data_IF_183259011363
#
_entry.id   IF_183259011363
#
_cell.length_a   1.000
_cell.length_b   1.000
_cell.length_c   1.000
_cell.angle_alpha   90.00
_cell.angle_beta   90.00
_cell.angle_gamma   90.00
#
_symmetry.space_group_name_H-M   'P 1'
#
loop_
_entity.id
_entity.type
_entity.pdbx_description
1 polymer ?
#
# COMPACT_ATOMS: atom_id res chain seq x y z
N UNK A 1 8.30 24.72 13.32
CA UNK A 1 7.43 24.13 12.28
C UNK A 1 5.88 23.67 13.08
N UNK A 2 4.98 24.65 12.78
CA UNK A 2 3.82 24.81 13.44
C UNK A 2 3.04 23.25 13.28
N UNK A 3 2.95 22.88 14.66
CA UNK A 3 2.07 21.54 15.02
C UNK A 3 0.85 21.30 14.29
N UNK A 4 0.08 22.92 14.11
CA UNK A 4 -1.30 22.75 13.66
C UNK A 4 -1.53 22.27 12.07
N UNK A 5 -0.56 22.54 11.56
CA UNK A 5 -0.27 21.99 9.75
C UNK A 5 -0.82 20.70 9.44
N UNK A 6 0.98 19.59 10.69
CA UNK A 6 0.50 18.34 10.45
C UNK A 6 -0.50 17.86 10.89
N UNK A 7 -1.22 18.62 12.22
CA UNK A 7 -2.40 17.64 12.39
C UNK A 7 -3.72 17.55 11.12
N UNK A 8 -3.56 18.97 10.37
CA UNK A 8 -4.90 19.33 9.48
C UNK A 8 -4.26 18.25 8.07
N UNK A 9 -3.47 18.45 7.67
CA UNK A 9 -2.74 17.46 6.90
C UNK A 9 -3.06 15.94 6.95
N UNK A 10 -2.70 15.57 8.11
CA UNK A 10 -3.26 13.82 8.73
C UNK A 10 -4.71 14.05 8.84
N UNK A 11 -5.77 14.67 8.79
CA UNK A 11 -7.44 14.56 8.72
C UNK A 11 -7.64 14.25 7.09
N UNK A 12 -6.78 15.83 6.48
CA UNK A 12 -6.88 15.59 5.08
C UNK A 12 -6.76 14.64 4.18
N UNK A 13 -5.64 13.84 4.54
CA UNK A 13 -5.30 12.53 3.94
C UNK A 13 -5.56 11.33 4.47
N UNK A 14 -6.72 11.21 5.41
CA UNK A 14 -7.34 10.11 5.51
C UNK A 14 -8.54 10.59 5.21
N UNK A 15 -9.36 11.57 5.48
CA UNK A 15 -10.94 11.75 5.21
C UNK A 15 -10.93 11.83 3.57
N UNK A 16 -10.25 13.31 2.90
CA UNK A 16 -10.45 13.26 1.49
C UNK A 16 -9.38 12.65 0.37
N UNK A 17 -8.76 11.50 1.04
CA UNK A 17 -8.04 10.31 -0.05
C UNK A 17 -9.53 9.78 -0.28
N UNK A 18 -10.56 9.41 0.55
CA UNK A 18 -11.98 8.58 0.30
C UNK A 18 -12.51 9.49 -0.61
N UNK A 19 -12.69 10.41 -0.41
CA UNK A 19 -13.80 11.73 -0.99
C UNK A 19 -13.31 11.78 -2.20
N UNK A 20 -11.94 12.26 -2.62
CA UNK A 20 -10.80 12.07 -3.94
C UNK A 20 -11.07 10.70 -4.57
N UNK A 21 -10.90 9.65 -3.87
CA UNK A 21 -10.68 8.63 -4.84
C UNK A 21 -12.36 8.20 -5.19
N UNK A 22 -13.35 8.86 -4.73
CA UNK A 22 -15.00 8.41 -5.69
C UNK A 22 -15.08 9.36 -6.77
N UNK A 23 -14.36 9.99 -6.88
CA UNK A 23 -14.45 11.06 -7.86
C UNK A 23 -13.30 10.92 -9.06
N UNK A 24 -12.24 10.71 -8.87
CA UNK A 24 -11.06 10.59 -9.73
C UNK A 24 -11.26 9.58 -10.92
N UNK A 25 -11.13 9.56 -11.59
CA UNK A 25 -10.94 9.19 -12.46
C UNK A 25 -8.98 8.31 -12.60
N UNK A 26 -9.45 7.05 -12.64
CA UNK A 26 -7.95 6.84 -12.86
C UNK A 26 -7.70 6.21 -13.94
N UNK A 27 -6.33 7.52 -14.50
CA UNK A 27 -6.16 6.85 -16.25
C UNK A 27 -5.49 5.56 -16.03
N UNK A 28 -5.02 5.27 -15.24
CA UNK A 28 -4.25 3.62 -15.17
C UNK A 28 -5.16 2.54 -15.43
N UNK A 29 -6.68 2.63 -13.89
CA UNK A 29 -7.09 1.81 -13.97
C UNK A 29 -8.82 1.78 -14.15
N UNK A 30 -9.79 1.28 -15.38
CA UNK A 30 -10.92 1.53 -14.84
C UNK A 30 -12.09 0.77 -14.36
N UNK A 31 -11.14 -0.07 -13.43
CA UNK A 31 -11.90 -0.74 -12.13
C UNK A 31 -11.28 -0.70 -11.54
N UNK A 32 -11.36 0.00 -10.26
CA UNK A 32 -10.69 0.08 -8.61
C UNK A 32 -11.61 -0.38 -7.64
N UNK A 33 -12.61 -2.14 -8.21
CA UNK A 33 -13.31 -2.33 -7.27
C UNK A 33 -12.13 -3.49 -6.15
N UNK A 34 -11.27 -4.42 -6.73
CA UNK A 34 -10.42 -4.67 -6.01
C UNK A 34 -9.37 -3.96 -4.74
N UNK A 35 -9.09 -2.72 -5.20
CA UNK A 35 -8.24 -1.77 -3.70
C UNK A 35 -9.01 -1.13 -3.38
N UNK A 36 -10.83 -0.61 -3.54
CA UNK A 36 -12.08 -0.55 -2.92
C UNK A 36 -12.03 -1.59 -1.57
N UNK A 37 -11.90 -2.80 -1.90
CA UNK A 37 -12.17 -4.33 -1.40
C UNK A 37 -11.28 -4.41 0.18
N UNK A 38 -9.92 -3.86 -0.91
CA UNK A 38 -8.90 -4.32 0.42
C UNK A 38 -9.01 -3.06 1.43
N UNK A 39 -9.42 -1.83 1.22
CA UNK A 39 -9.62 -0.90 1.83
C UNK A 39 -10.93 -0.89 2.89
N UNK A 40 -12.05 -1.14 2.06
CA UNK A 40 -12.72 -1.39 3.07
C UNK A 40 -12.88 -3.16 4.42
N UNK A 41 -11.60 -4.17 3.78
CA UNK A 41 -11.41 -5.01 4.75
C UNK A 41 -10.61 -4.51 5.79
N UNK A 42 -9.63 -3.33 5.38
CA UNK A 42 -8.57 -2.90 6.33
C UNK A 42 -9.41 -1.86 7.45
N UNK A 43 -10.76 -1.62 7.20
CA UNK A 43 -11.33 -0.74 8.10
C UNK A 43 -12.08 -1.83 8.74
N UNK A 44 -11.94 -2.57 8.79
CA UNK A 44 -12.50 -3.62 9.81
C UNK A 44 -11.90 -3.76 10.78
N UNK A 45 -10.66 -3.90 10.77
CA UNK A 45 -9.27 -3.93 11.68
C UNK A 45 -9.59 -2.70 12.98
N UNK A 46 -10.89 -1.80 12.66
CA UNK A 46 -11.16 -0.70 13.52
C UNK A 46 -11.99 -1.91 14.96
N UNK A 47 -12.41 -3.02 14.40
CA UNK A 47 -13.14 -3.87 15.44
C UNK A 47 -12.23 -4.71 16.50
N UNK A 48 -12.45 -5.17 17.81
CA UNK A 48 -11.56 -5.41 18.41
C UNK A 48 -11.28 -6.90 18.31
N UNK A 49 -10.07 -7.46 18.72
CA UNK A 49 -10.18 -8.96 18.36
C UNK A 49 -10.12 -9.28 16.87
N UNK A 50 -9.83 -8.12 15.99
CA UNK A 50 -9.85 -8.51 14.72
C UNK A 50 -8.11 -8.28 13.98
N UNK A 51 -7.96 -9.44 13.26
CA UNK A 51 -6.52 -9.44 12.47
C UNK A 51 -7.26 -9.77 11.56
N UNK A 52 -5.71 -9.12 10.16
CA UNK A 52 -5.76 -9.50 8.91
C UNK A 52 -4.41 -10.23 8.16
N UNK A 53 -4.38 -10.85 7.56
CA UNK A 53 -2.94 -11.18 6.19
C UNK A 53 -3.64 -10.36 5.50
N UNK A 54 -2.00 -9.51 5.01
CA UNK A 54 -2.02 -9.00 3.70
C UNK A 54 -1.69 -10.12 2.82
N UNK A 55 -2.23 -9.87 1.60
CA UNK A 55 -1.60 -11.06 0.66
C UNK A 55 -1.29 -10.39 -0.52
N UNK A 56 -0.83 -8.98 -0.61
CA UNK A 56 -0.70 -8.43 -2.31
C UNK A 56 0.70 -8.50 -2.47
N UNK A 57 1.51 -8.88 -1.41
CA UNK A 57 2.84 -9.85 -2.33
C UNK A 57 2.78 -11.47 -2.41
N UNK A 58 1.68 -11.94 -1.95
CA UNK A 58 1.78 -13.21 -2.16
C UNK A 58 -0.01 -13.75 -2.79
N UNK A 59 0.05 -14.80 -3.83
CA UNK A 59 -1.13 -15.18 -4.56
C UNK A 59 -0.59 -15.95 -5.98
N UNK A 60 -1.68 -15.91 -6.68
CA UNK A 60 -1.71 -16.24 -8.23
C UNK A 60 -2.42 -15.52 -8.81
N UNK A 61 -1.42 -14.78 -10.02
CA UNK A 61 -2.13 -13.23 -11.17
C UNK A 61 -3.24 -14.25 -11.78
N UNK A 62 -3.40 -15.46 -12.12
CA UNK A 62 -4.75 -16.24 -12.90
C UNK A 62 -5.27 -17.04 -11.90
N UNK A 63 -5.31 -17.11 -10.56
CA UNK A 63 -5.74 -18.33 -9.69
C UNK A 63 -6.23 -17.68 -8.55
N UNK A 64 -7.73 -18.04 -8.41
CA UNK A 64 -8.42 -17.34 -7.10
C UNK A 64 -7.67 -18.01 -5.85
N UNK A 65 -7.36 -19.39 -6.30
CA UNK A 65 -6.70 -20.62 -5.45
C UNK A 65 -5.32 -20.36 -5.35
N UNK A 66 -4.96 -19.89 -5.26
CA UNK A 66 -3.39 -19.77 -4.73
C UNK A 66 -3.26 -20.90 -3.99
N UNK A 67 -2.06 -21.50 -4.70
CA UNK A 67 -0.90 -23.00 -3.99
C UNK A 67 -0.24 -22.61 -2.83
N UNK A 68 -0.06 -21.33 -3.07
CA UNK A 68 0.62 -20.96 -1.71
C UNK A 68 -0.32 -20.69 -0.52
N UNK A 69 -0.26 -21.62 0.71
CA UNK A 69 -1.23 -21.81 1.92
C UNK A 69 -0.45 -21.57 3.37
N UNK A 70 0.79 -20.95 2.82
CA UNK A 70 1.53 -21.32 4.48
C UNK A 70 1.82 -19.68 4.49
N UNK A 71 2.04 -19.16 3.76
CA UNK A 71 2.17 -17.46 3.45
C UNK A 71 0.68 -16.68 4.39
N UNK A 72 -0.13 -16.93 4.26
CA UNK A 72 -1.83 -16.68 4.84
C UNK A 72 -1.60 -17.41 5.76
N UNK A 73 -1.50 -18.85 6.51
CA UNK A 73 -1.46 -19.91 7.48
C UNK A 73 -0.25 -18.90 8.63
N UNK A 74 0.80 -18.46 8.14
CA UNK A 74 1.62 -18.02 8.57
C UNK A 74 1.35 -16.76 9.46
N UNK A 75 1.31 -15.62 8.37
CA UNK A 75 0.91 -14.39 8.64
C UNK A 75 -0.28 -14.21 9.92
N UNK A 76 -1.84 -15.18 9.67
CA UNK A 76 -2.19 -15.08 10.70
C UNK A 76 -2.10 -16.00 12.27
N UNK A 77 -1.33 -16.99 11.79
CA UNK A 77 -0.75 -17.54 12.88
C UNK A 77 0.05 -16.57 13.91
N UNK A 78 1.05 -15.98 13.28
CA UNK A 78 1.68 -14.62 13.74
C UNK A 78 0.99 -13.59 14.24
N UNK A 79 -0.19 -13.14 14.06
CA UNK A 79 -1.24 -12.15 14.64
C UNK A 79 -1.80 -12.77 16.07
N UNK A 80 -2.21 -14.01 15.97
CA UNK A 80 -3.19 -14.99 16.63
C UNK A 80 -1.62 -15.00 17.96
N UNK A 81 -0.37 -15.33 17.97
CA UNK A 81 0.44 -15.90 18.82
C UNK A 81 0.82 -14.39 19.32
N UNK A 82 0.95 -13.19 18.60
CA UNK A 82 1.31 -11.97 19.36
C UNK A 82 0.15 -11.28 19.86
N UNK A 83 -1.21 -11.00 19.68
CA UNK A 83 -2.77 -10.37 20.01
C UNK A 83 -3.74 -11.22 20.77
N UNK A 84 -3.50 -12.61 20.77
CA UNK A 84 -4.12 -13.67 21.37
C UNK A 84 -3.23 -14.29 22.60
N UNK A 85 -2.09 -14.62 22.46
CA UNK A 85 -1.40 -15.71 23.08
C UNK A 85 -0.27 -15.26 23.61
N UNK A 86 -0.10 -13.72 24.10
CA UNK A 86 0.61 -12.35 24.25
C UNK A 86 1.93 -12.73 23.97
N UNK A 87 2.21 -13.19 22.93
CA UNK A 87 3.68 -13.08 22.54
C UNK A 87 4.05 -12.24 21.81
N UNK A 88 4.96 -11.08 22.12
CA UNK A 88 5.02 -9.49 21.91
C UNK A 88 6.12 -9.48 20.98
N UNK A 89 7.09 -10.78 21.62
CA UNK A 89 8.42 -10.88 20.29
C UNK A 89 8.11 -11.51 19.35
N UNK A 90 6.94 -12.17 18.94
CA UNK A 90 6.36 -12.13 17.63
C UNK A 90 5.77 -11.16 16.46
N UNK A 91 6.54 -10.74 15.59
CA UNK A 91 6.20 -9.69 14.53
C UNK A 91 4.94 -10.17 13.71
N UNK A 92 3.74 -9.41 13.90
CA UNK A 92 2.30 -9.65 13.34
C UNK A 92 1.99 -9.18 12.33
N UNK A 93 2.48 -7.84 11.74
CA UNK A 93 2.35 -7.27 10.96
C UNK A 93 3.62 -6.76 9.84
N UNK A 94 3.69 -6.39 9.05
CA UNK A 94 4.42 -5.42 8.35
C UNK A 94 4.47 -3.81 8.51
N UNK A 95 5.23 -3.12 7.62
CA UNK A 95 5.42 -2.04 8.04
C UNK A 95 4.10 -1.35 7.78
N UNK A 96 3.50 -0.20 8.48
CA UNK A 96 2.46 0.44 7.95
C UNK A 96 2.19 1.92 8.46
N UNK A 97 2.27 2.38 7.78
CA UNK A 97 2.16 4.43 7.79
C UNK A 97 1.70 4.71 8.60
N UNK A 98 2.84 5.68 9.87
CA UNK A 98 2.39 5.93 10.80
C UNK A 98 2.51 7.59 10.86
N UNK A 99 3.12 8.33 9.85
CA UNK A 99 2.87 9.75 9.48
C UNK A 99 3.27 10.03 8.22
N UNK A 100 2.14 11.27 7.93
CA UNK A 100 2.40 11.48 6.48
C UNK A 100 2.52 12.88 6.09
N UNK A 101 3.66 13.25 5.50
CA UNK A 101 3.46 14.98 5.55
C UNK A 101 3.85 15.07 4.03
N UNK A 102 3.56 16.29 3.84
CA UNK A 102 3.25 16.93 2.65
C UNK A 102 4.65 17.82 2.50
N UNK A 103 5.89 17.67 1.88
CA UNK A 103 7.39 18.53 2.17
C UNK A 103 7.45 18.70 0.88
N UNK A 104 6.99 20.20 0.59
CA UNK A 104 6.78 21.09 -1.01
C UNK A 104 6.58 19.88 -1.81
N UNK A 105 6.85 19.95 -3.02
CA UNK A 105 5.95 18.84 -3.82
C UNK A 105 6.54 17.29 -3.65
N UNK A 106 7.08 16.71 -2.72
CA UNK A 106 6.85 15.71 -1.96
C UNK A 106 5.91 15.56 -1.14
N UNK A 107 6.00 13.54 -0.57
CA UNK A 107 5.18 13.53 0.32
C UNK A 107 6.21 12.37 0.73
N UNK A 108 6.38 12.25 2.49
CA UNK A 108 7.34 12.16 3.45
C UNK A 108 6.23 11.22 4.08
N UNK A 109 6.67 9.64 3.91
CA UNK A 109 5.84 9.00 4.72
C UNK A 109 6.77 8.00 5.46
N UNK A 110 6.43 7.98 6.85
CA UNK A 110 7.09 7.85 7.86
C UNK A 110 6.53 6.44 8.42
N UNK A 111 7.26 5.22 8.86
CA UNK A 111 6.55 3.81 9.20
C UNK A 111 6.92 3.12 10.10
N UNK A 112 6.06 2.92 11.17
CA UNK A 112 5.57 2.04 12.20
C UNK A 112 6.05 0.13 11.87
N UNK A 113 6.18 -0.32 12.99
CA UNK A 113 6.46 -1.72 12.70
C UNK A 113 7.90 -2.16 11.69
N UNK A 114 8.37 -1.23 11.40
CA UNK A 114 9.62 -1.45 10.85
C UNK A 114 10.46 -3.18 10.62
N UNK A 115 10.62 -3.31 11.66
CA UNK A 115 11.25 -4.51 12.00
C UNK A 115 12.79 -4.23 12.29
N UNK A 116 13.64 -5.05 11.19
CA UNK A 116 15.01 -4.55 10.61
C UNK A 116 15.70 -3.50 9.53
N UNK A 117 14.54 -2.64 9.78
CA UNK A 117 14.36 -1.31 8.53
C UNK A 117 13.56 -2.07 7.17
N UNK A 118 13.39 -0.70 6.59
CA UNK A 118 12.47 -0.88 5.22
C UNK A 118 13.73 -1.77 3.99
N UNK A 119 12.57 -1.60 2.94
CA UNK A 119 13.43 -2.95 1.93
C UNK A 119 12.72 -2.70 0.76
N UNK A 120 12.68 -1.91 -0.39
CA UNK A 120 12.44 -2.59 -1.80
C UNK A 120 12.59 -4.17 -1.95
N UNK A 121 11.74 -4.92 -1.83
CA UNK A 121 12.24 -6.04 -2.34
C UNK A 121 10.81 -6.52 -3.12
N UNK A 122 10.65 -6.79 -4.74
CA UNK A 122 9.41 -7.43 -5.26
C UNK A 122 9.51 -8.96 -4.44
N UNK A 123 7.70 -9.02 -4.92
CA UNK A 123 7.18 -10.02 -4.61
C UNK A 123 8.53 -11.36 -5.31
N UNK A 124 8.49 -12.52 -4.21
CA UNK A 124 9.16 -13.42 -4.82
C UNK A 124 8.11 -14.61 -5.75
N UNK A 125 8.90 -15.17 -6.66
CA UNK A 125 8.53 -16.50 -7.33
C UNK A 125 8.26 -17.39 -6.74
N UNK A 126 7.24 -17.22 -5.75
CA UNK A 126 7.15 -19.08 -5.14
C UNK A 126 6.67 -20.29 -6.29
N UNK A 127 5.97 -19.91 -7.11
CA UNK A 127 5.26 -20.86 -7.64
C UNK A 127 5.56 -20.56 -9.80
N UNK A 128 5.80 -21.48 -10.20
CA UNK A 128 5.87 -21.28 -11.77
C UNK A 128 4.62 -20.68 -12.20
N UNK A 129 5.04 -19.36 -12.87
CA UNK A 129 3.33 -18.73 -13.38
C UNK A 129 2.50 -19.81 -14.49
N UNK A 130 0.86 -19.68 -14.26
CA UNK A 130 -0.29 -20.22 -14.71
C UNK A 130 -0.01 -20.00 -16.15
N UNK A 131 -0.12 -20.48 -17.12
CA UNK A 131 -0.61 -19.58 -18.41
C UNK A 131 -1.67 -18.77 -18.66
N UNK A 132 -1.74 -18.08 -19.24
CA UNK A 132 -2.80 -16.95 -19.01
C UNK A 132 -3.78 -17.36 -19.96
N UNK A 133 -5.02 -17.16 -19.47
CA UNK A 133 -6.28 -17.42 -20.21
C UNK A 133 -7.13 -16.00 -20.53
N UNK A 134 -6.87 -15.04 -19.61
CA UNK A 134 -7.04 -13.43 -19.82
C UNK A 134 -6.38 -12.89 -19.39
N UNK A 135 -6.89 -11.10 -19.66
CA UNK A 135 -6.26 -10.37 -19.04
C UNK A 135 -6.67 -9.52 -17.60
N UNK A 136 -7.73 -10.79 -16.74
CA UNK A 136 -8.40 -10.54 -15.44
C UNK A 136 -7.25 -10.33 -14.36
N UNK A 137 -6.05 -11.66 -14.23
CA UNK A 137 -5.01 -11.03 -13.27
C UNK A 137 -3.74 -10.24 -13.57
N UNK A 138 -3.74 -9.14 -14.64
CA UNK A 138 -2.57 -8.98 -15.40
C UNK A 138 -1.91 -8.30 -14.08
N UNK A 139 -0.50 -7.89 -14.17
CA UNK A 139 0.22 -7.52 -12.90
C UNK A 139 -0.02 -5.92 -13.48
N UNK A 140 -0.32 -4.60 -12.62
CA UNK A 140 0.26 -3.23 -13.02
C UNK A 140 1.49 -3.05 -12.56
N UNK A 141 2.48 -2.71 -13.31
CA UNK A 141 3.37 -1.98 -12.99
C UNK A 141 3.91 -0.90 -13.31
N UNK A 142 3.69 0.50 -12.75
CA UNK A 142 3.64 1.66 -13.33
C UNK A 142 4.87 2.39 -13.01
N UNK A 143 5.30 2.17 -11.93
CA UNK A 143 6.75 3.10 -11.38
C UNK A 143 7.97 2.65 -11.74
N UNK A 144 8.50 1.38 -12.61
CA UNK A 144 9.60 0.66 -12.76
C UNK A 144 11.05 1.37 -12.35
N UNK A 145 10.74 2.88 -12.30
CA UNK A 145 11.96 3.50 -12.30
C UNK A 145 12.45 3.91 -10.72
N UNK A 146 11.23 3.95 -9.53
CA UNK A 146 11.56 4.28 -8.60
C UNK A 146 12.38 2.78 -7.90
N UNK A 147 12.25 3.02 -6.89
CA UNK A 147 13.07 2.15 -5.61
C UNK A 147 11.85 1.35 -5.21
N UNK A 148 10.90 2.39 -4.89
CA UNK A 148 9.97 1.72 -4.43
C UNK A 148 8.82 2.05 -4.87
N UNK A 149 8.09 0.87 -5.66
CA UNK A 149 6.90 0.82 -6.59
C UNK A 149 5.48 1.23 -6.00
N UNK A 150 4.98 1.61 -7.16
CA UNK A 150 3.44 1.27 -6.41
C UNK A 150 2.78 2.17 -6.02
N UNK A 151 3.70 3.37 -5.92
CA UNK A 151 2.87 4.91 -5.13
C UNK A 151 2.22 5.81 -6.47
N UNK A 152 1.21 6.58 -6.35
CA UNK A 152 0.88 7.57 -6.79
C UNK A 152 0.28 8.94 -6.01
N UNK A 153 0.14 9.96 -6.32
CA UNK A 153 0.38 11.18 -5.46
C UNK A 153 -1.15 11.64 -6.68
N UNK A 154 -1.83 12.50 -6.51
CA UNK A 154 -2.91 13.56 -6.61
C UNK A 154 -2.71 15.28 -6.03
N UNK A 155 -2.73 16.17 -6.58
CA UNK A 155 -3.36 17.72 -6.46
C UNK A 155 -4.67 17.90 -6.04
N UNK A 156 -4.85 19.34 -6.00
CA UNK A 156 -6.00 19.66 -6.35
C UNK A 156 -7.58 18.82 -7.19
N UNK A 157 -6.91 18.64 -8.16
CA UNK A 157 -7.49 18.39 -9.76
C UNK A 157 -8.18 16.96 -8.80
N UNK A 158 -7.66 16.01 -8.23
CA UNK A 158 -7.87 14.99 -8.06
C UNK A 158 -7.35 13.81 -9.38
N UNK A 159 -6.61 13.86 -9.26
CA UNK A 159 -5.85 13.44 -10.59
C UNK A 159 -4.91 12.43 -10.42
N UNK A 160 -4.98 11.00 -10.12
CA UNK A 160 -3.57 10.35 -9.95
C UNK A 160 -2.05 10.41 -11.21
N UNK A 161 -1.48 10.32 -10.55
CA UNK A 161 -0.33 10.19 -11.67
C UNK A 161 0.44 9.19 -10.87
N UNK A 162 1.32 8.65 -11.46
CA UNK A 162 2.26 7.39 -10.57
C UNK A 162 3.23 8.23 -10.22
N UNK A 163 4.10 7.51 -8.79
CA UNK A 163 5.25 8.30 -9.19
C UNK A 163 6.65 7.72 -9.50
N UNK A 164 7.47 9.51 -9.98
CA UNK A 164 8.65 9.41 -10.74
C UNK A 164 9.43 9.00 -9.57
N UNK A 165 9.57 9.16 -8.26
CA UNK A 165 10.20 8.82 -7.65
C UNK A 165 10.30 8.91 -6.23
N UNK A 166 10.44 7.22 -5.67
CA UNK A 166 10.00 7.03 -3.93
C UNK A 166 11.46 5.87 -3.41
N UNK A 167 11.67 7.00 -2.52
CA UNK A 167 13.07 6.24 -2.33
C UNK A 167 12.96 6.24 -0.65
N UNK A 168 13.98 5.29 -0.33
CA UNK A 168 13.85 4.76 1.22
C UNK A 168 14.42 6.02 1.84
N UNK A 169 14.29 6.88 3.19
CA UNK A 169 15.25 7.36 3.72
C UNK A 169 15.15 6.82 5.40
N UNK A 170 15.48 5.99 6.14
CA UNK A 170 15.51 5.52 7.23
C UNK A 170 14.36 4.69 6.96
N UNK A 171 13.73 4.58 8.11
CA UNK A 171 12.44 4.33 8.53
C UNK A 171 10.90 4.95 7.61
N UNK A 172 11.12 5.70 6.92
CA UNK A 172 10.30 6.25 5.61
C UNK A 172 10.43 6.14 4.17
N UNK A 173 9.74 6.81 3.37
CA UNK A 173 9.65 6.45 2.15
C UNK A 173 9.35 8.33 1.51
N UNK A 174 10.10 8.89 0.97
CA UNK A 174 10.27 9.74 -0.05
C UNK A 174 9.37 9.93 -1.25
N UNK A 175 8.43 10.36 -1.72
CA UNK A 175 7.65 9.97 -2.92
C UNK A 175 7.40 11.49 -3.42
N UNK A 176 7.47 11.83 -5.22
CA UNK A 176 7.20 12.40 -5.70
C UNK A 176 6.72 12.23 -7.29
N UNK A 177 6.26 13.31 -7.71
CA UNK A 177 5.90 12.89 -8.65
C UNK A 177 5.77 14.31 -10.17
N UNK A 178 6.66 14.36 -11.03
CA UNK A 178 6.60 15.44 -11.89
C UNK A 178 5.35 16.39 -12.43
N UNK A 179 4.16 15.21 -12.24
CA UNK A 179 2.89 15.84 -12.82
C UNK A 179 2.24 16.54 -11.95
N UNK A 180 2.89 16.31 -10.36
CA UNK A 180 2.31 16.88 -8.84
C UNK A 180 2.88 17.74 -8.20
N UNK A 181 2.96 19.09 -8.58
CA UNK A 181 3.57 20.18 -7.55
C UNK A 181 3.45 20.47 -6.19
N UNK A 182 2.03 20.22 -6.05
CA UNK A 182 1.41 20.02 -4.56
C UNK A 182 0.39 19.20 -4.49
N UNK A 183 1.17 17.83 -3.96
CA UNK A 183 0.46 17.05 -3.46
C UNK A 183 -0.65 17.04 -2.74
N UNK A 184 -1.92 16.56 -2.67
CA UNK A 184 -2.71 16.20 -1.39
C UNK A 184 -3.31 15.10 -1.13
N UNK A 185 -3.06 14.12 -1.90
CA UNK A 185 -3.28 12.78 -1.88
C UNK A 185 -2.07 11.98 -2.11
N UNK A 186 -2.10 10.58 -1.76
CA UNK A 186 -0.95 9.80 -1.51
C UNK A 186 -2.15 8.35 -1.88
N UNK A 187 -1.38 7.46 -2.65
CA UNK A 187 -2.10 5.53 -2.43
C UNK A 187 -0.53 5.32 -2.98
N UNK A 188 -0.91 3.80 -2.11
CA UNK A 188 0.10 2.74 -2.68
C UNK A 188 -0.93 1.22 -2.64
N UNK A 189 -0.45 0.53 -3.88
CA UNK A 189 -0.81 -0.80 -4.16
C UNK A 189 -2.26 -0.53 -4.70
N UNK A 190 -2.39 0.89 -5.45
CA UNK A 190 -4.06 0.81 -6.18
C UNK A 190 -4.24 0.34 -6.89
N UNK A 191 -3.99 -1.40 -7.17
CA UNK A 191 -4.68 -1.61 -8.25
C UNK A 191 -5.23 -2.72 -7.95
N UNK A 192 -5.63 -3.46 -9.60
CA UNK A 192 -6.46 -5.03 -9.37
C UNK A 192 -5.57 -5.68 -8.64
N UNK A 193 -4.35 -5.86 -9.73
CA UNK A 193 -3.30 -6.54 -9.23
C UNK A 193 -1.53 -5.88 -9.51
N UNK A 194 -1.61 -4.99 -8.61
CA UNK A 194 -0.12 -3.84 -8.28
C UNK A 194 0.61 -4.98 -8.26
N UNK A 195 1.74 -4.40 -8.70
CA UNK A 195 3.03 -4.30 -8.51
C UNK A 195 3.46 -3.87 -7.45
N UNK A 196 3.74 -4.23 -6.17
CA UNK A 196 4.58 -3.73 -5.05
C UNK A 196 6.02 -3.97 -4.24
N UNK A 197 6.42 -3.46 -3.90
CA UNK A 197 7.90 -4.22 -3.66
C UNK A 197 8.85 -3.58 -2.08
N UNK A 198 7.66 -2.59 -1.13
CA UNK A 198 8.07 -2.31 -0.19
C UNK A 198 7.27 -3.58 1.27
#
# INVERSE_FOLDING_TARGET
LKRGKVAELRHTLAAESFAAVEKAKDPAEADDSWPRLRAQQQRALRLPMTGQAVLIDAGEEYDIHPRDKRTPGSRLAAWAFNRVYGRADVPFRGPHPAVVVRDGSSVRIEFADVGRGLRAQGPGETYPRRTKTNDYGKVVRNSPQAEVEGFALAGADGVWHWADKAEIEGNGVRVSAKAVSEPLAIRYGWARNPWVNL
#
